data_IF_553277049838
#
_entry.id   IF_553277049838
#
_cell.length_a   1.000
_cell.length_b   1.000
_cell.length_c   1.000
_cell.angle_alpha   90.00
_cell.angle_beta   90.00
_cell.angle_gamma   90.00
#
_symmetry.space_group_name_H-M   'P 1'
#
loop_
_entity.id
_entity.type
_entity.pdbx_description
1 polymer ?
#
# COMPACT_ATOMS: atom_id res chain seq x y z
N UNK A 1 -9.80 -6.81 -36.13
CA UNK A 1 -9.56 -6.93 -34.27
C UNK A 1 -11.34 -6.57 -34.29
N UNK A 2 -12.02 -7.64 -33.61
CA UNK A 2 -13.82 -7.52 -33.06
C UNK A 2 -13.78 -6.73 -32.25
N UNK A 3 -14.80 -6.31 -32.10
CA UNK A 3 -14.92 -5.13 -31.02
C UNK A 3 -15.84 -5.31 -29.95
N UNK A 4 -14.68 -5.39 -28.91
CA UNK A 4 -14.61 -5.40 -27.46
C UNK A 4 -16.99 -5.64 -27.26
N UNK A 5 -17.49 -6.45 -27.06
CA UNK A 5 -19.40 -6.88 -26.54
C UNK A 5 -19.82 -7.29 -27.38
N UNK A 6 -19.05 -8.03 -29.37
CA UNK A 6 -19.80 -8.67 -29.81
C UNK A 6 -20.19 -10.14 -29.08
N UNK A 7 -21.38 -10.58 -29.04
CA UNK A 7 -21.74 -11.96 -28.90
C UNK A 7 -21.03 -13.03 -29.58
N UNK A 8 -19.94 -14.01 -28.76
CA UNK A 8 -19.27 -14.70 -28.72
C UNK A 8 -20.00 -15.92 -29.92
N UNK A 9 -19.03 -16.12 -31.00
CA UNK A 9 -19.76 -17.17 -32.03
C UNK A 9 -19.71 -18.21 -31.57
N UNK A 10 -20.36 -19.59 -32.02
CA UNK A 10 -19.93 -20.75 -31.72
C UNK A 10 -18.86 -21.41 -31.87
N UNK A 11 -18.14 -21.36 -33.09
CA UNK A 11 -16.84 -20.94 -33.63
C UNK A 11 -15.71 -21.05 -32.62
N UNK A 12 -16.11 -19.81 -31.57
CA UNK A 12 -14.78 -19.55 -30.19
C UNK A 12 -15.02 -20.56 -28.90
N UNK A 13 -15.87 -21.07 -29.40
CA UNK A 13 -16.10 -22.42 -27.86
C UNK A 13 -15.73 -23.33 -28.44
N UNK A 14 -14.02 -23.35 -27.51
CA UNK A 14 -13.28 -24.46 -27.42
C UNK A 14 -13.95 -25.57 -26.32
N UNK A 15 -14.06 -27.15 -27.15
CA UNK A 15 -14.51 -28.07 -26.59
C UNK A 15 -13.35 -28.10 -25.49
N UNK A 16 -13.43 -28.86 -23.95
CA UNK A 16 -12.63 -28.65 -22.93
C UNK A 16 -11.46 -30.07 -23.36
N UNK A 17 -12.18 -30.82 -24.27
CA UNK A 17 -11.29 -31.87 -24.63
C UNK A 17 -10.15 -32.16 -26.04
N UNK A 18 -10.59 -30.62 -26.05
CA UNK A 18 -9.45 -30.20 -27.78
C UNK A 18 -8.34 -28.97 -27.02
N UNK A 19 -8.46 -28.92 -25.30
CA UNK A 19 -7.23 -27.91 -25.25
C UNK A 19 -6.54 -29.24 -25.14
N UNK A 20 -4.86 -28.78 -25.76
CA UNK A 20 -4.20 -29.10 -25.38
C UNK A 20 -3.25 -29.25 -24.03
N UNK A 21 -2.55 -30.13 -23.50
CA UNK A 21 -2.37 -30.35 -22.25
C UNK A 21 -1.48 -29.40 -22.01
N UNK A 22 -1.32 -28.22 -21.49
CA UNK A 22 -0.17 -27.58 -20.94
C UNK A 22 1.23 -27.59 -20.31
N UNK A 23 1.91 -28.67 -21.21
CA UNK A 23 2.74 -29.45 -21.36
C UNK A 23 4.23 -28.35 -20.35
N UNK A 24 3.96 -28.19 -19.09
CA UNK A 24 5.09 -26.92 -18.82
C UNK A 24 6.41 -27.74 -18.67
N UNK A 25 7.21 -27.43 -19.84
CA UNK A 25 9.13 -27.31 -19.82
C UNK A 25 9.30 -27.39 -18.61
N UNK A 26 9.17 -27.74 -17.33
CA UNK A 26 10.25 -27.67 -16.43
C UNK A 26 11.55 -28.70 -16.86
N UNK A 27 12.47 -28.11 -17.25
CA UNK A 27 13.97 -28.36 -17.39
C UNK A 27 14.37 -29.12 -16.55
N UNK A 28 14.36 -30.23 -16.19
CA UNK A 28 14.96 -30.94 -15.07
C UNK A 28 16.48 -30.93 -15.34
N UNK A 29 16.96 -30.07 -15.19
CA UNK A 29 18.88 -30.66 -15.66
C UNK A 29 18.90 -31.22 -14.60
N UNK A 30 19.57 -32.47 -15.01
CA UNK A 30 20.86 -33.75 -14.60
C UNK A 30 21.88 -33.43 -15.12
N UNK A 31 22.25 -33.11 -13.89
CA UNK A 31 24.23 -32.86 -13.49
C UNK A 31 25.04 -34.34 -14.27
N UNK A 32 24.80 -33.90 -15.49
CA UNK A 32 26.25 -35.34 -15.82
C UNK A 32 27.32 -34.64 -15.92
N UNK A 33 28.26 -35.30 -15.03
CA UNK A 33 29.96 -34.44 -15.08
C UNK A 33 30.14 -35.20 -16.13
N UNK A 34 30.93 -33.73 -16.62
CA UNK A 34 31.82 -34.10 -18.53
C UNK A 34 31.77 -32.85 -18.79
N UNK A 35 32.84 -32.05 -17.91
CA UNK A 35 33.18 -30.57 -18.83
C UNK A 35 34.56 -30.97 -19.46
N UNK A 36 34.11 -30.25 -20.97
CA UNK A 36 35.19 -30.31 -22.09
C UNK A 36 35.75 -29.01 -21.79
N UNK A 37 37.29 -28.76 -22.13
CA UNK A 37 38.04 -27.91 -21.76
C UNK A 37 37.24 -26.60 -22.03
N UNK A 38 37.87 -25.68 -21.42
CA UNK A 38 37.29 -24.28 -21.32
C UNK A 38 37.40 -23.45 -22.72
N UNK A 39 36.81 -23.17 -23.26
CA UNK A 39 37.27 -22.12 -24.77
C UNK A 39 37.59 -20.75 -24.04
N UNK A 40 38.34 -19.87 -24.00
CA UNK A 40 38.05 -18.07 -23.56
C UNK A 40 36.80 -17.62 -23.78
N UNK A 41 36.09 -17.05 -23.08
CA UNK A 41 34.52 -16.76 -23.21
C UNK A 41 34.93 -15.13 -23.50
N UNK A 42 34.51 -14.69 -24.66
CA UNK A 42 34.50 -13.40 -25.46
C UNK A 42 34.17 -12.02 -24.66
N UNK A 43 34.18 -10.97 -23.99
CA UNK A 43 34.08 -10.14 -22.88
C UNK A 43 32.80 -9.22 -22.76
N UNK A 44 31.94 -9.78 -23.81
CA UNK A 44 31.03 -9.26 -24.42
C UNK A 44 29.62 -9.54 -24.58
N UNK A 45 28.94 -10.06 -23.66
CA UNK A 45 28.31 -10.57 -22.58
C UNK A 45 28.21 -10.88 -21.62
N UNK A 46 27.99 -9.78 -20.56
CA UNK A 46 27.78 -10.32 -19.22
C UNK A 46 25.94 -9.62 -19.44
N UNK A 47 25.97 -11.03 -19.24
CA UNK A 47 24.01 -11.08 -18.91
C UNK A 47 24.08 -10.68 -17.67
N UNK A 48 23.17 -9.54 -17.66
CA UNK A 48 22.71 -8.87 -16.60
C UNK A 48 22.38 -9.65 -15.42
N UNK A 49 22.65 -10.07 -14.40
CA UNK A 49 22.18 -11.87 -13.92
C UNK A 49 20.85 -11.36 -12.86
N UNK A 50 19.89 -12.24 -12.88
CA UNK A 50 18.85 -11.52 -13.28
C UNK A 50 18.81 -10.98 -11.21
N UNK A 51 17.96 -9.68 -10.69
CA UNK A 51 17.70 -9.56 -9.78
C UNK A 51 17.19 -10.05 -8.93
N UNK A 52 17.72 -10.13 -7.61
CA UNK A 52 17.37 -11.29 -6.41
C UNK A 52 15.98 -10.54 -5.94
N UNK A 53 14.78 -11.53 -5.86
CA UNK A 53 13.61 -10.84 -5.63
C UNK A 53 13.84 -10.16 -3.78
N UNK A 54 13.43 -9.52 -3.69
CA UNK A 54 13.60 -8.47 -2.44
C UNK A 54 13.12 -8.81 -1.68
N UNK A 55 13.35 -9.47 -0.71
CA UNK A 55 12.38 -10.12 0.86
C UNK A 55 11.61 -9.61 1.27
N UNK A 56 10.17 -9.83 0.88
CA UNK A 56 9.32 -8.46 1.90
C UNK A 56 9.31 -9.41 2.98
N UNK A 57 8.97 -7.87 4.17
CA UNK A 57 8.48 -8.77 5.10
C UNK A 57 7.22 -9.09 5.74
N UNK A 58 7.29 -10.19 6.00
CA UNK A 58 5.98 -10.35 6.69
C UNK A 58 5.46 -10.30 8.35
N UNK A 59 6.54 -10.00 8.95
CA UNK A 59 6.12 -10.08 10.38
C UNK A 59 5.73 -8.63 10.90
N UNK A 60 5.34 -8.75 11.95
CA UNK A 60 4.73 -7.21 12.47
C UNK A 60 5.81 -6.14 12.33
N UNK A 61 5.57 -5.32 11.76
CA UNK A 61 5.82 -3.93 11.77
C UNK A 61 5.87 -3.17 13.20
N UNK A 62 5.36 -3.60 14.49
CA UNK A 62 5.37 -3.08 15.39
C UNK A 62 6.66 -3.07 16.09
N UNK A 63 7.11 -3.53 16.23
CA UNK A 63 8.56 -3.57 16.95
C UNK A 63 9.72 -2.58 16.16
N UNK A 64 9.11 -1.85 14.91
CA UNK A 64 10.29 -1.03 13.90
C UNK A 64 10.27 0.19 14.92
N UNK A 65 8.91 0.59 14.73
CA UNK A 65 8.76 2.41 15.26
C UNK A 65 8.69 2.35 17.04
N UNK A 66 9.21 3.01 17.25
CA UNK A 66 9.83 3.49 18.88
C UNK A 66 8.62 3.68 19.44
N UNK A 67 8.20 3.13 20.58
CA UNK A 67 7.30 3.59 21.60
C UNK A 67 7.24 4.89 22.15
N UNK A 68 6.08 5.62 22.38
CA UNK A 68 4.71 5.29 21.78
C UNK A 68 4.38 5.52 20.59
N UNK A 69 3.49 4.92 20.35
CA UNK A 69 2.99 4.96 18.62
C UNK A 69 2.01 5.67 18.87
N UNK A 70 1.55 6.36 19.38
CA UNK A 70 0.64 7.76 19.64
C UNK A 70 1.07 9.23 20.24
N UNK A 71 1.31 10.05 19.65
CA UNK A 71 1.78 11.35 20.36
C UNK A 71 0.75 12.04 19.94
N UNK A 72 0.03 13.02 20.79
CA UNK A 72 -1.41 13.63 20.66
C UNK A 72 -0.76 15.28 20.19
N UNK A 73 -1.24 16.20 19.57
CA UNK A 73 -1.61 17.50 19.20
C UNK A 73 -1.05 18.29 20.58
N UNK A 74 0.24 19.08 20.68
CA UNK A 74 0.14 19.82 21.80
C UNK A 74 -0.74 20.63 21.61
N UNK A 75 -1.11 21.32 22.90
CA UNK A 75 -1.91 22.85 22.72
C UNK A 75 -0.59 24.08 22.57
N UNK A 76 -0.86 24.35 21.25
CA UNK A 76 -0.16 25.87 21.26
C UNK A 76 -1.30 26.91 21.32
N UNK A 77 -1.37 28.25 21.98
CA UNK A 77 -2.24 29.31 22.48
C UNK A 77 -1.75 30.20 20.59
N UNK A 78 -1.33 30.07 20.23
CA UNK A 78 -0.41 31.01 19.50
C UNK A 78 -0.37 30.17 17.94
N UNK A 79 -0.77 31.16 17.13
CA UNK A 79 -0.68 30.59 15.33
C UNK A 79 0.86 30.73 15.15
N UNK A 80 1.40 29.54 14.85
CA UNK A 80 2.76 29.73 14.03
C UNK A 80 2.78 30.27 12.86
N UNK A 81 3.90 31.32 13.09
CA UNK A 81 4.14 32.04 11.63
C UNK A 81 5.02 31.10 10.75
N UNK A 82 4.29 30.44 10.51
CA UNK A 82 4.70 29.35 8.94
C UNK A 82 5.17 30.05 7.96
N UNK A 83 6.37 29.84 8.10
CA UNK A 83 7.31 30.16 6.36
C UNK A 83 7.59 29.42 5.19
N UNK A 84 6.86 28.49 5.28
CA UNK A 84 6.65 27.14 4.44
C UNK A 84 5.86 27.59 3.50
N UNK A 85 6.21 27.25 2.11
CA UNK A 85 5.57 27.32 0.38
C UNK A 85 4.79 26.47 0.81
N UNK A 86 3.17 26.33 0.35
CA UNK A 86 2.21 25.21 0.31
C UNK A 86 2.95 24.27 -0.85
N UNK A 87 2.71 22.45 -0.67
CA UNK A 87 2.83 21.55 -1.42
C UNK A 87 2.13 22.37 -3.22
N UNK A 88 2.87 22.53 -4.23
CA UNK A 88 2.33 22.79 -5.25
C UNK A 88 2.34 21.76 -7.10
N UNK A 89 3.63 20.82 -6.69
CA UNK A 89 4.17 20.03 -7.41
C UNK A 89 3.19 19.48 -8.23
N UNK A 90 2.27 18.59 -7.83
CA UNK A 90 0.70 17.71 -8.23
C UNK A 90 -0.31 18.56 -8.10
N UNK A 91 -1.43 18.26 -9.57
CA UNK A 91 -2.44 18.67 -9.20
C UNK A 91 -3.43 17.79 -8.17
N UNK A 92 -4.62 18.13 -6.91
CA UNK A 92 -4.83 17.30 -6.29
C UNK A 92 -6.07 16.57 -6.66
N UNK A 93 -5.76 15.38 -6.52
CA UNK A 93 -7.24 14.73 -6.89
C UNK A 93 -8.02 14.63 -5.78
N UNK A 94 -9.29 15.22 -6.12
CA UNK A 94 -10.74 15.42 -5.18
C UNK A 94 -10.99 14.04 -5.23
N UNK A 95 -11.32 13.55 -3.90
CA UNK A 95 -12.32 12.22 -3.68
C UNK A 95 -13.31 12.16 -3.50
N UNK A 96 -14.63 11.66 -3.75
CA UNK A 96 -16.07 11.27 -3.44
C UNK A 96 -16.12 11.22 -1.87
N UNK A 97 -17.32 11.60 -1.37
CA UNK A 97 -18.50 12.84 -2.43
C UNK A 97 -17.90 14.29 -2.06
N UNK A 98 -16.80 14.71 -1.61
CA UNK A 98 -16.38 15.96 -2.06
C UNK A 98 -16.25 16.49 -3.70
N UNK A 99 -16.60 17.63 -3.70
CA UNK A 99 -16.62 18.05 -5.30
C UNK A 99 -16.02 19.75 -5.32
N UNK A 100 -15.59 20.00 -4.05
CA UNK A 100 -14.66 21.77 -4.57
C UNK A 100 -13.84 21.57 -5.64
N UNK A 101 -13.97 22.48 -6.33
CA UNK A 101 -12.81 22.49 -7.68
C UNK A 101 -11.38 23.28 -6.92
N UNK A 102 -11.05 23.91 -6.30
CA UNK A 102 -10.13 24.56 -5.17
C UNK A 102 -10.01 24.05 -4.14
N UNK A 103 -8.90 23.07 -3.67
CA UNK A 103 -8.92 22.95 -1.99
C UNK A 103 -8.39 24.22 -0.99
N UNK A 104 -9.34 24.65 -0.44
CA UNK A 104 -9.46 25.61 -0.23
C UNK A 104 -8.86 25.08 1.45
N UNK A 105 -8.30 25.39 2.18
CA UNK A 105 -7.99 24.70 3.28
C UNK A 105 -9.06 25.41 4.36
N UNK A 106 -9.94 24.46 5.21
CA UNK A 106 -11.05 25.14 6.17
C UNK A 106 -10.10 25.37 7.46
N UNK A 107 -10.38 27.07 7.61
CA UNK A 107 -9.87 27.25 8.95
C UNK A 107 -10.40 26.19 10.17
N UNK A 108 -9.72 26.04 11.17
CA UNK A 108 -10.04 25.39 12.44
C UNK A 108 -10.61 23.59 12.09
N UNK A 109 -10.48 23.35 10.75
CA UNK A 109 -10.68 22.00 10.46
C UNK A 109 -9.59 20.76 10.91
N UNK A 110 -9.85 19.82 11.73
CA UNK A 110 -8.38 18.60 11.71
C UNK A 110 -8.26 17.86 10.96
N UNK A 111 -7.45 17.96 9.83
CA UNK A 111 -7.50 16.77 8.81
C UNK A 111 -6.14 15.85 9.14
N UNK A 112 -5.90 14.82 8.55
CA UNK A 112 -4.41 14.07 8.61
C UNK A 112 -4.35 13.77 7.38
N UNK A 113 -2.75 13.26 6.88
CA UNK A 113 -1.93 12.90 5.65
C UNK A 113 -1.86 11.55 6.53
N UNK A 114 -2.13 10.80 5.19
CA UNK A 114 -1.42 9.00 5.61
C UNK A 114 -0.54 8.87 4.75
N UNK A 115 0.33 8.31 5.62
CA UNK A 115 2.04 7.81 4.65
C UNK A 115 1.87 6.57 5.03
N UNK A 116 1.18 5.58 4.02
CA UNK A 116 1.57 4.23 3.74
C UNK A 116 2.79 3.81 4.05
N UNK A 117 2.75 2.61 4.87
CA UNK A 117 4.15 1.69 5.18
C UNK A 117 4.47 0.74 5.08
N UNK A 118 3.02 -0.16 5.08
CA UNK A 118 3.58 -1.50 3.98
C UNK A 118 1.67 -1.63 3.49
N UNK A 119 1.59 -1.75 2.20
CA UNK A 119 0.50 -2.00 1.90
C UNK A 119 -0.22 -1.22 1.02
N UNK A 120 -1.40 -1.08 0.36
CA UNK A 120 -2.33 -0.04 -0.54
C UNK A 120 -3.12 0.35 0.30
N UNK A 121 -3.47 1.86 -0.09
CA UNK A 121 -4.23 2.08 0.20
C UNK A 121 -5.99 2.44 -0.42
N UNK A 122 -6.66 2.16 0.29
CA UNK A 122 -8.62 1.70 -0.55
C UNK A 122 -8.62 2.90 -2.07
N UNK A 123 -7.83 4.21 -1.79
CA UNK A 123 -8.05 5.02 -2.64
C UNK A 123 -7.07 5.16 -3.73
N UNK A 124 -7.94 4.48 -4.85
CA UNK A 124 -7.40 4.71 -6.10
C UNK A 124 -6.59 5.20 -6.54
N UNK A 125 -5.08 5.16 -7.56
CA UNK A 125 -4.16 6.78 -7.49
C UNK A 125 -3.69 6.71 -6.38
N UNK A 126 -3.75 6.63 -5.58
CA UNK A 126 -2.93 6.66 -4.07
C UNK A 126 -1.08 5.60 -4.40
N UNK A 127 -0.14 5.82 -3.59
CA UNK A 127 1.02 5.26 -3.63
C UNK A 127 0.99 3.88 -2.67
N UNK A 128 1.35 2.81 -3.18
CA UNK A 128 1.08 1.85 -2.40
C UNK A 128 2.60 1.51 -1.50
N UNK A 129 3.22 1.12 -0.32
CA UNK A 129 4.07 1.00 0.06
C UNK A 129 5.02 -0.15 0.66
N UNK A 130 6.38 -0.59 0.59
CA UNK A 130 7.09 -1.91 0.88
C UNK A 130 7.91 -1.93 2.20
N UNK A 131 8.06 -2.77 3.04
CA UNK A 131 8.46 -2.81 3.86
C UNK A 131 9.26 -3.94 4.30
N UNK A 132 10.94 -3.71 4.19
CA UNK A 132 11.69 -4.93 3.87
C UNK A 132 12.86 -4.67 4.94
N UNK A 133 13.54 -5.86 5.36
CA UNK A 133 14.60 -5.98 6.37
C UNK A 133 16.04 -5.72 5.73
N UNK A 134 16.36 -5.77 4.60
CA UNK A 134 17.81 -4.84 3.73
C UNK A 134 17.99 -4.12 4.60
N UNK A 135 18.82 -3.61 5.25
CA UNK A 135 20.10 -2.44 5.41
C UNK A 135 20.74 -1.69 4.25
N UNK A 136 20.45 -2.34 2.86
CA UNK A 136 21.02 -1.68 1.63
C UNK A 136 20.50 -0.64 0.91
N UNK A 137 20.79 0.69 1.28
CA UNK A 137 20.80 1.70 1.10
C UNK A 137 19.76 2.03 -0.47
N UNK A 138 20.59 0.79 -2.05
CA UNK A 138 19.99 0.63 -3.18
C UNK A 138 18.83 0.41 -3.14
N UNK A 139 18.13 -0.57 -2.31
CA UNK A 139 16.78 -1.07 -1.72
C UNK A 139 15.42 -0.21 -2.14
N UNK A 140 16.03 1.33 -1.11
CA UNK A 140 15.24 2.21 -1.12
C UNK A 140 14.61 3.47 -2.11
N UNK A 141 15.05 3.46 -3.36
CA UNK A 141 15.40 3.53 -4.91
C UNK A 141 13.95 3.27 -4.67
N UNK A 142 13.00 4.13 -5.15
CA UNK A 142 11.85 3.91 -5.59
C UNK A 142 11.76 2.97 -6.94
N UNK A 143 10.57 2.13 -7.08
CA UNK A 143 11.25 1.11 -7.73
C UNK A 143 10.03 1.43 -8.82
N UNK A 144 10.23 2.37 -9.61
CA UNK A 144 9.14 2.56 -11.13
C UNK A 144 9.26 1.03 -11.96
N UNK A 145 7.74 0.13 -10.94
CA UNK A 145 7.32 -0.51 -12.14
C UNK A 145 6.54 -0.36 -13.17
N UNK A 146 6.14 -0.44 -14.39
CA UNK A 146 4.94 -0.27 -15.15
C UNK A 146 3.98 -1.92 -14.64
N UNK A 147 3.13 -1.13 -14.27
CA UNK A 147 1.90 -2.47 -14.18
C UNK A 147 0.90 -1.66 -14.90
N UNK A 148 0.21 -2.71 -16.04
CA UNK A 148 -0.75 -2.32 -17.11
C UNK A 148 -0.25 -0.56 -17.65
N UNK A 149 0.47 -0.47 -17.96
CA UNK A 149 1.11 1.06 -19.05
C UNK A 149 1.08 2.41 -17.45
N UNK A 150 0.62 1.54 -16.35
CA UNK A 150 0.75 2.53 -15.32
C UNK A 150 1.88 2.46 -14.17
N UNK A 151 2.59 3.76 -14.43
CA UNK A 151 3.81 4.53 -13.64
C UNK A 151 3.36 4.06 -12.20
N UNK A 152 3.30 2.63 -11.54
CA UNK A 152 2.67 2.75 -9.76
C UNK A 152 4.15 2.89 -9.04
N UNK A 153 4.29 4.36 -8.31
CA UNK A 153 5.46 3.97 -7.63
C UNK A 153 5.14 3.95 -6.59
N UNK A 154 5.69 3.12 -5.73
CA UNK A 154 5.75 2.28 -4.33
C UNK A 154 6.80 2.86 -3.64
N UNK A 155 6.47 3.29 -2.83
CA UNK A 155 7.26 4.12 -0.98
C UNK A 155 7.97 2.31 -1.04
N UNK A 156 9.22 2.40 -0.63
CA UNK A 156 9.94 1.41 0.18
C UNK A 156 11.01 2.06 1.19
N UNK A 157 10.18 0.97 1.89
CA UNK A 157 10.50 1.02 3.63
C UNK A 157 11.63 0.38 4.08
N UNK A 158 13.15 0.53 4.61
CA UNK A 158 13.61 -0.24 5.71
C UNK A 158 13.48 0.41 7.07
N UNK A 159 13.87 -0.62 7.91
CA UNK A 159 14.08 -0.78 9.00
C UNK A 159 14.55 0.75 9.80
N UNK A 160 15.43 1.09 9.32
CA UNK A 160 16.42 2.29 9.21
C UNK A 160 15.74 3.52 9.21
N UNK A 161 15.02 3.87 7.40
CA UNK A 161 14.82 5.05 7.50
C UNK A 161 13.35 5.18 7.78
N UNK A 162 12.51 3.74 8.25
CA UNK A 162 11.36 4.36 8.72
C UNK A 162 11.41 4.57 10.34
N UNK A 163 12.57 4.19 11.47
CA UNK A 163 12.56 4.94 12.70
C UNK A 163 13.45 6.60 12.19
N UNK A 164 14.01 6.80 11.37
CA UNK A 164 14.63 8.01 11.40
C UNK A 164 13.41 9.02 10.64
N UNK A 165 12.51 8.52 9.88
CA UNK A 165 11.45 9.32 9.14
C UNK A 165 10.23 10.00 10.33
N UNK A 166 10.17 8.18 11.54
CA UNK A 166 9.77 8.86 12.84
C UNK A 166 10.06 9.83 13.59
N UNK A 167 11.84 9.74 13.58
CA UNK A 167 11.99 10.51 14.47
C UNK A 167 11.66 11.66 14.14
N UNK A 168 12.20 12.05 12.64
CA UNK A 168 11.68 13.39 12.06
C UNK A 168 10.48 14.02 12.19
N UNK A 169 9.53 13.35 12.59
CA UNK A 169 8.22 13.61 12.30
C UNK A 169 7.99 14.18 14.04
N UNK A 170 8.24 13.25 14.83
CA UNK A 170 8.52 13.73 16.38
C UNK A 170 8.89 15.34 16.47
N UNK A 171 10.64 15.53 16.00
CA UNK A 171 11.38 16.49 15.81
C UNK A 171 10.46 17.83 15.36
N UNK A 172 9.54 17.42 13.86
CA UNK A 172 8.65 18.58 13.54
C UNK A 172 7.39 19.10 14.32
N UNK A 173 6.65 17.97 15.11
CA UNK A 173 5.99 18.27 16.10
C UNK A 173 6.16 19.00 17.71
N UNK A 174 7.58 18.59 17.80
CA UNK A 174 7.83 19.48 18.71
C UNK A 174 8.43 20.92 18.67
N UNK A 175 9.06 20.99 17.74
CA UNK A 175 9.54 22.45 16.82
C UNK A 175 7.97 23.04 16.74
N UNK A 176 7.01 22.64 16.35
CA UNK A 176 5.82 23.32 16.03
C UNK A 176 5.80 24.01 15.05
N UNK A 177 7.24 24.59 14.35
CA UNK A 177 6.73 25.38 12.87
C UNK A 177 5.61 24.92 12.22
N UNK A 178 4.94 24.27 12.29
CA UNK A 178 3.95 24.03 11.87
C UNK A 178 2.48 24.26 12.30
N UNK A 179 2.21 24.70 13.53
CA UNK A 179 1.72 24.29 14.52
C UNK A 179 0.95 22.99 15.45
N UNK A 180 -0.11 23.07 15.82
CA UNK A 180 0.05 21.76 16.79
C UNK A 180 -0.42 20.20 15.67
N UNK A 181 1.03 19.48 15.97
CA UNK A 181 1.07 18.32 14.99
C UNK A 181 1.03 16.98 15.39
N UNK A 182 -0.17 15.97 15.62
CA UNK A 182 -0.17 14.64 16.26
C UNK A 182 -0.22 13.83 15.37
N UNK A 183 0.43 12.38 16.02
CA UNK A 183 1.20 11.86 15.18
C UNK A 183 0.92 10.44 15.42
N UNK A 184 0.11 9.03 14.44
CA UNK A 184 0.14 7.76 15.33
C UNK A 184 0.59 6.87 14.31
N UNK A 185 0.77 5.99 14.79
CA UNK A 185 1.36 4.56 13.95
C UNK A 185 0.23 3.82 14.21
N UNK A 186 0.09 3.22 12.81
CA UNK A 186 -1.30 2.11 12.55
C UNK A 186 -0.82 0.77 12.48
N UNK A 187 -0.79 -0.38 12.85
CA UNK A 187 -0.64 -1.67 11.94
C UNK A 187 -1.71 -2.61 11.80
N UNK A 188 -2.07 -2.98 10.90
CA UNK A 188 -2.89 -4.18 10.23
C UNK A 188 -2.69 -5.22 11.18
N UNK A 189 -4.09 -5.84 11.54
CA UNK A 189 -4.17 -6.52 12.23
C UNK A 189 -4.39 -8.00 11.41
N UNK A 190 -4.31 -8.22 10.61
CA UNK A 190 -4.10 -9.26 9.43
C UNK A 190 -3.15 -10.54 9.37
N UNK A 191 -1.74 -9.80 10.39
CA UNK A 191 -0.41 -10.15 10.84
C UNK A 191 -0.47 -11.61 11.58
N UNK A 192 -1.79 -12.09 12.44
CA UNK A 192 -1.84 -13.06 12.69
C UNK A 192 -2.63 -14.07 11.91
N UNK A 193 -3.29 -14.06 11.16
CA UNK A 193 -4.19 -15.33 10.20
C UNK A 193 -2.59 -15.92 9.72
N UNK A 194 -1.96 -17.42 10.06
CA UNK A 194 -1.25 -17.86 10.22
C UNK A 194 -1.18 -18.12 8.08
N UNK A 195 -0.26 -17.88 7.53
CA UNK A 195 -0.28 -18.73 6.42
C UNK A 195 0.35 -20.38 6.50
N UNK A 196 -0.82 -20.64 7.16
CA UNK A 196 -1.26 -22.24 7.09
C UNK A 196 -1.83 -22.79 5.72
N UNK A 197 -0.66 -23.20 5.51
CA UNK A 197 -0.60 -24.06 4.10
C UNK A 197 -1.82 -24.32 2.95
N UNK A 198 -1.29 -23.88 1.52
CA UNK A 198 -1.42 -24.82 0.87
C UNK A 198 -2.32 -25.77 1.05
N UNK A 199 -3.60 -25.94 0.79
CA UNK A 199 -4.24 -27.32 1.55
C UNK A 199 -4.17 -27.51 -0.04
N UNK A 200 -3.18 -28.79 -0.02
CA UNK A 200 -3.17 -30.16 -0.85
C UNK A 200 -4.28 -30.47 -0.60
N UNK A 201 -5.30 -30.41 -1.44
CA UNK A 201 -6.51 -31.19 -2.20
C UNK A 201 -6.20 -32.89 -2.31
N UNK A 202 -6.04 -33.21 -0.76
CA UNK A 202 -5.94 -35.08 -0.70
C UNK A 202 -7.41 -35.27 -0.98
N UNK A 203 -7.67 -36.08 -1.96
CA UNK A 203 -8.74 -36.85 -2.81
C UNK A 203 -8.85 -37.59 -0.90
N UNK A 204 -10.13 -37.66 -0.20
CA UNK A 204 -10.24 -39.13 0.74
C UNK A 204 -12.03 -38.66 -0.01
N UNK A 205 -11.73 -39.66 -1.06
CA UNK A 205 -13.83 -40.24 -1.26
C UNK A 205 -14.09 -41.39 -0.15
N UNK A 206 -14.86 -41.08 0.19
CA UNK A 206 -15.76 -42.46 1.25
C UNK A 206 -15.92 -42.09 2.26
N UNK A 207 -16.77 -41.51 2.52
CA UNK A 207 -18.13 -41.83 3.46
C UNK A 207 -19.58 -41.44 3.58
N UNK A 208 -20.31 -41.51 2.75
CA UNK A 208 -21.13 -41.12 3.01
C UNK A 208 -22.43 -41.75 4.18
N UNK A 209 -22.77 -40.99 5.43
CA UNK A 209 -23.48 -41.34 6.45
C UNK A 209 -25.14 -40.39 6.32
N UNK A 210 -26.28 -40.94 6.48
CA UNK A 210 -27.14 -39.81 6.33
C UNK A 210 -27.64 -39.66 7.57
N UNK A 211 -27.61 -38.21 7.80
CA UNK A 211 -28.24 -37.81 9.27
C UNK A 211 -29.55 -37.09 8.94
N UNK A 212 -30.67 -36.96 8.55
CA UNK A 212 -31.81 -36.19 8.48
C UNK A 212 -32.33 -35.47 10.14
N UNK A 213 -32.15 -34.11 10.11
CA UNK A 213 -32.98 -33.73 11.25
C UNK A 213 -33.84 -32.49 10.49
N UNK A 214 -35.06 -32.69 10.47
CA UNK A 214 -35.94 -31.35 9.95
C UNK A 214 -35.94 -30.25 10.77
N UNK A 215 -36.36 -29.42 10.48
CA UNK A 215 -36.82 -28.03 10.98
C UNK A 215 -37.61 -27.40 10.04
N UNK A 216 -38.95 -27.47 10.32
CA UNK A 216 -39.93 -26.43 9.79
C UNK A 216 -39.00 -24.55 9.49
N UNK A 217 -39.68 -24.49 8.75
CA UNK A 217 -40.57 -23.18 8.35
C UNK A 217 -41.21 -22.51 9.62
N UNK A 218 -40.97 -21.30 9.44
CA UNK A 218 -42.22 -19.85 9.75
C UNK A 218 -41.24 -18.88 8.22
N UNK A 219 -42.39 -18.88 7.78
CA UNK A 219 -42.47 -17.85 6.99
C UNK A 219 -43.07 -16.56 6.66
N UNK A 220 -42.92 -15.73 7.58
CA UNK A 220 -43.50 -14.09 7.44
C UNK A 220 -42.95 -12.87 7.03
N UNK A 221 -43.81 -12.61 6.03
CA UNK A 221 -43.72 -11.11 4.69
C UNK A 221 -42.84 -10.23 6.02
N UNK A 222 -42.54 -9.67 4.68
CA UNK A 222 -43.06 -8.55 4.14
C UNK A 222 -42.05 -6.81 4.97
N UNK A 223 -41.54 -6.29 4.43
CA UNK A 223 -41.28 -5.30 4.92
C UNK A 223 -40.22 -4.48 4.18
N UNK A 224 -40.32 -4.34 3.16
CA UNK A 224 -39.36 -3.44 2.47
C UNK A 224 -38.48 -2.25 2.54
N UNK A 225 -37.63 -2.32 3.34
CA UNK A 225 -36.94 -1.19 3.36
C UNK A 225 -35.69 -1.16 2.87
N UNK A 226 -35.53 -1.26 2.31
CA UNK A 226 -34.26 -0.65 1.33
C UNK A 226 -33.53 0.51 1.73
N UNK A 227 -33.68 1.05 2.70
CA UNK A 227 -32.78 1.97 3.34
C UNK A 227 -31.40 1.53 2.56
N UNK A 228 -31.09 2.15 1.99
CA UNK A 228 -29.46 2.26 1.21
C UNK A 228 -28.62 2.38 2.27
N UNK A 229 -28.18 1.56 2.43
CA UNK A 229 -27.03 1.81 4.09
C UNK A 229 -25.64 0.94 3.70
N UNK A 230 -25.13 1.40 2.07
CA UNK A 230 -24.87 -0.02 1.06
C UNK A 230 -23.32 0.65 0.80
N UNK A 231 -22.68 1.90 1.56
CA UNK A 231 -21.13 2.20 0.77
C UNK A 231 -20.76 2.87 1.73
N UNK A 232 -20.95 2.95 3.35
CA UNK A 232 -20.29 4.25 4.23
C UNK A 232 -19.58 3.32 4.73
N UNK A 233 -19.94 2.06 5.29
CA UNK A 233 -19.03 0.90 6.22
C UNK A 233 -18.01 0.45 5.69
N UNK A 234 -17.83 0.45 4.33
CA UNK A 234 -17.00 -0.21 3.43
C UNK A 234 -15.00 0.35 3.65
N UNK A 235 -14.96 1.48 3.32
CA UNK A 235 -13.45 1.82 3.49
C UNK A 235 -13.03 2.00 4.83
N UNK A 236 -13.39 1.79 6.06
CA UNK A 236 -12.96 1.85 7.26
C UNK A 236 -12.91 0.55 7.86
N UNK A 237 -13.02 -0.56 6.71
CA UNK A 237 -12.94 -2.31 6.99
C UNK A 237 -11.23 -2.39 6.43
N UNK A 238 -11.12 -1.75 5.07
CA UNK A 238 -9.77 -1.72 3.71
C UNK A 238 -8.80 -0.89 4.20
N UNK A 239 -8.59 -0.29 5.32
CA UNK A 239 -7.71 0.44 5.54
C UNK A 239 -6.96 -0.77 6.56
N UNK A 240 -7.68 -1.52 7.57
CA UNK A 240 -7.17 -2.17 8.31
C UNK A 240 -5.84 -3.66 8.02
N UNK A 241 -6.04 -3.60 6.50
CA UNK A 241 -4.98 -4.40 5.91
C UNK A 241 -3.51 -3.20 5.54
N UNK A 242 -3.34 -2.10 6.09
CA UNK A 242 -2.42 -1.40 5.54
C UNK A 242 -1.85 -1.04 7.01
N UNK A 243 -0.15 -1.24 6.96
CA UNK A 243 0.49 -0.08 8.14
C UNK A 243 0.61 0.98 7.46
N UNK A 244 0.61 2.07 8.31
CA UNK A 244 0.50 3.50 7.93
C UNK A 244 1.08 4.31 9.25
N UNK A 245 1.49 5.40 8.82
CA UNK A 245 1.55 6.65 9.83
C UNK A 245 0.56 7.76 9.29
N UNK A 246 -0.01 8.28 10.52
CA UNK A 246 -1.21 8.85 10.24
C UNK A 246 -0.47 10.43 11.13
N UNK A 247 -0.91 11.58 10.30
CA UNK A 247 -0.08 12.94 10.72
C UNK A 247 -1.33 13.78 10.63
N UNK A 248 -1.64 13.96 11.92
CA UNK A 248 -2.58 15.33 12.00
C UNK A 248 -2.45 16.70 12.34
N UNK A 249 -3.22 17.60 11.93
CA UNK A 249 -2.60 18.78 11.78
C UNK A 249 -4.23 19.68 11.99
N UNK A 250 -3.80 21.20 11.72
CA UNK A 250 -4.86 22.06 11.54
C UNK A 250 -4.89 21.87 9.67
N UNK A 251 -5.91 22.05 9.06
CA UNK A 251 -6.94 22.34 7.99
C UNK A 251 -5.99 23.17 7.10
N UNK A 252 -5.62 24.46 7.63
CA UNK A 252 -5.30 25.46 7.43
C UNK A 252 -3.54 25.10 6.71
N UNK A 253 -2.93 24.59 7.88
CA UNK A 253 -1.60 24.11 6.87
C UNK A 253 -1.29 22.58 6.25
N UNK A 254 -2.35 21.96 5.86
CA UNK A 254 -2.14 20.94 5.52
C UNK A 254 -1.24 20.80 4.33
N UNK A 255 -1.11 21.32 3.23
CA UNK A 255 -0.44 21.64 1.75
C UNK A 255 0.84 22.03 2.48
N UNK A 256 1.32 22.42 3.46
CA UNK A 256 2.74 22.85 4.10
C UNK A 256 3.70 21.60 4.58
N UNK A 257 2.30 20.34 5.60
CA UNK A 257 2.86 19.53 6.32
C UNK A 257 3.17 18.42 4.57
N UNK A 258 2.38 19.03 3.92
CA UNK A 258 2.66 17.84 2.45
C UNK A 258 3.77 18.29 2.27
N UNK A 259 4.68 19.66 1.66
CA UNK A 259 5.50 20.03 1.32
C UNK A 259 6.79 19.70 2.20
N UNK A 260 6.64 19.02 3.54
CA UNK A 260 7.82 18.72 4.44
C UNK A 260 7.84 17.46 4.01
N UNK A 261 6.62 16.75 4.08
CA UNK A 261 6.92 14.96 3.65
C UNK A 261 7.51 15.13 2.39
N UNK A 262 6.97 15.96 1.31
CA UNK A 262 8.28 15.38 -0.01
C UNK A 262 9.30 16.15 0.00
N UNK A 263 9.59 16.91 0.59
CA UNK A 263 11.25 17.78 1.16
C UNK A 263 12.13 16.10 1.93
N UNK A 264 11.49 15.56 2.64
CA UNK A 264 12.39 14.36 3.36
C UNK A 264 13.19 13.71 2.99
N UNK A 265 14.16 13.57 3.29
CA UNK A 265 15.21 12.86 2.63
C UNK A 265 15.77 11.73 3.51
N UNK A 266 16.26 10.42 3.41
CA UNK A 266 16.69 9.36 4.11
C UNK A 266 18.40 9.93 4.28
N UNK A 267 19.43 9.91 4.84
CA UNK A 267 20.72 9.62 4.62
C UNK A 267 20.80 8.61 5.02
N UNK A 268 21.58 7.56 4.24
CA UNK A 268 22.58 6.21 4.66
C UNK A 268 23.25 6.53 4.95
N UNK A 269 23.77 5.80 5.75
CA UNK A 269 25.71 5.19 6.23
C UNK A 269 26.48 6.00 5.25
N UNK A 270 26.21 5.52 4.21
CA UNK A 270 27.09 5.70 2.80
C UNK A 270 26.99 7.28 2.41
N UNK A 271 26.29 8.36 3.21
CA UNK A 271 26.31 9.50 3.44
C UNK A 271 25.19 9.81 1.45
N UNK A 272 24.58 8.90 1.07
CA UNK A 272 23.83 8.83 0.37
C UNK A 272 22.22 9.61 0.41
N UNK A 273 21.95 10.35 0.09
CA UNK A 273 20.68 11.27 -0.24
C UNK A 273 19.26 10.33 -0.69
N UNK A 274 18.53 9.84 -0.27
CA UNK A 274 17.61 8.88 -0.86
C UNK A 274 16.15 9.94 -0.37
N UNK A 275 15.37 10.34 -1.19
CA UNK A 275 13.87 10.81 -1.15
C UNK A 275 12.64 9.53 -1.38
N UNK A 276 12.62 8.94 0.03
CA UNK A 276 11.80 7.49 -0.06
C UNK A 276 10.09 8.25 -0.58
N UNK A 277 10.07 9.33 -0.10
CA UNK A 277 8.62 10.07 -0.76
C UNK A 277 8.71 10.79 -1.99
N UNK A 278 9.22 10.56 -2.87
CA UNK A 278 9.77 11.61 -4.29
C UNK A 278 8.56 11.29 -4.78
N UNK A 279 7.94 12.29 -4.97
CA UNK A 279 6.09 11.93 -5.80
C UNK A 279 5.40 10.96 -4.92
N UNK A 280 5.31 10.51 -4.17
CA UNK A 280 4.63 9.26 -3.39
C UNK A 280 3.13 10.30 -3.30
N UNK A 281 1.95 9.89 -4.04
CA UNK A 281 0.48 9.99 -3.98
C UNK A 281 0.25 9.88 -2.53
N UNK A 282 -0.18 10.77 -1.30
CA UNK A 282 -0.29 10.74 -0.32
C UNK A 282 -1.72 10.64 -0.22
N UNK A 283 -2.97 10.44 0.68
CA UNK A 283 -3.96 10.89 1.19
C UNK A 283 -4.23 11.74 2.42
N UNK A 284 -5.04 13.07 1.85
CA UNK A 284 -5.57 13.74 3.20
C UNK A 284 -6.59 13.44 3.50
N UNK A 285 -7.27 12.91 4.98
CA UNK A 285 -8.22 13.07 5.28
C UNK A 285 -8.89 13.74 6.41
N UNK A 286 -10.22 13.54 5.81
CA UNK A 286 -10.85 14.70 6.87
C UNK A 286 -11.17 14.41 8.22
N UNK A 287 -12.17 15.33 9.30
CA UNK A 287 -12.28 15.06 10.76
C UNK A 287 -12.77 13.40 10.52
N UNK A 288 -13.80 13.22 9.83
CA UNK A 288 -14.45 11.74 9.85
C UNK A 288 -13.50 10.85 9.47
N UNK A 289 -12.40 10.85 8.98
CA UNK A 289 -11.32 9.86 8.39
C UNK A 289 -12.24 9.26 7.01
N UNK A 290 -12.66 10.32 5.96
CA UNK A 290 -12.83 9.89 4.99
C UNK A 290 -11.79 10.75 3.83
N UNK A 291 -11.56 10.31 2.86
CA UNK A 291 -10.86 10.70 2.12
C UNK A 291 -11.09 12.03 1.34
N UNK A 292 -10.10 12.81 1.70
CA UNK A 292 -10.39 14.20 1.02
C UNK A 292 -10.15 14.67 -0.53
N UNK A 293 -8.61 14.35 -0.31
CA UNK A 293 -8.42 14.58 -1.59
C UNK A 293 -6.58 13.33 -1.68
N UNK A 294 -6.14 13.27 -2.65
CA UNK A 294 -4.71 12.85 -3.16
C UNK A 294 -3.63 13.49 -3.79
N UNK A 295 -2.68 13.75 -3.42
CA UNK A 295 -1.50 14.70 -4.18
C UNK A 295 -0.21 14.14 -3.71
#
# INVERSE_FOLDING_TARGET
>A
MKEWGTAVDDNEIYDIQELEEFRSFLTRHEHNASSPPRRPLSPLQAEERPRKRLKVEAGSLFSWIPQPHIHTSPYRPRDAAVTIHPFSKAKPIILPPHTFTDFVPLPQTRTAWIVPVRGTLPWEGSSSAVAHTSSDPSDLKPFDGTVSGIICRQIMWNKVSLVEFWTFLLTLRDKGTLGSIGISFHTSHSSTRSCTQISTASAHEGYQGPSEVTSTVDKDASGNNERSSSSRSNYRSIIKDVDYIKIYHDGAVAMRVRSVLDAWRYISPSNDKVRVLLEAKLVLLDERARGLLIC
#
